data_IF_817857287910
#
_entry.id   IF_817857287910
#
_cell.length_a   1.000
_cell.length_b   1.000
_cell.length_c   1.000
_cell.angle_alpha   90.00
_cell.angle_beta   90.00
_cell.angle_gamma   90.00
#
_symmetry.space_group_name_H-M   'P 1'
#
loop_
_entity.id
_entity.type
_entity.pdbx_description
1 polymer ?
#
# COMPACT_ATOMS: atom_id res chain seq x y z
N UNK A 1 -18.29 -8.40 -15.01
CA UNK A 1 -17.93 -8.92 -14.05
C UNK A 1 -17.09 -7.95 -13.26
N UNK A 2 -17.49 -7.43 -12.21
CA UNK A 2 -16.66 -6.63 -11.63
C UNK A 2 -15.58 -6.88 -11.37
N UNK A 3 -13.96 -6.66 -11.12
CA UNK A 3 -12.98 -6.94 -10.85
C UNK A 3 -12.90 -6.41 -9.02
N UNK A 4 -13.55 -7.90 -8.17
CA UNK A 4 -12.87 -8.10 -7.24
C UNK A 4 -11.80 -7.23 -6.63
N UNK A 5 -11.17 -6.31 -6.74
CA UNK A 5 -9.72 -5.68 -6.43
C UNK A 5 -9.69 -4.31 -5.78
N UNK A 6 -11.42 -3.68 -5.48
CA UNK A 6 -11.61 -2.51 -4.60
C UNK A 6 -11.52 -2.82 -2.94
N UNK A 7 -10.39 -2.43 -2.30
CA UNK A 7 -10.68 -2.84 -0.80
C UNK A 7 -11.16 -1.29 -0.26
N UNK A 8 -11.71 -1.56 0.62
CA UNK A 8 -12.27 0.07 1.52
C UNK A 8 -11.97 -0.17 2.94
N UNK A 9 -11.06 0.49 3.12
CA UNK A 9 -10.38 0.72 4.44
C UNK A 9 -10.84 1.94 5.15
N UNK A 10 -10.84 2.22 6.59
CA UNK A 10 -10.82 3.49 7.10
C UNK A 10 -9.68 4.09 7.26
N UNK A 11 -9.66 5.08 6.78
CA UNK A 11 -8.42 6.39 7.01
C UNK A 11 -8.44 6.26 8.41
N UNK A 12 -7.68 5.65 9.28
CA UNK A 12 -7.27 6.76 11.05
C UNK A 12 -6.49 7.55 10.90
N UNK A 13 -7.12 8.96 11.63
CA UNK A 13 -6.51 10.10 11.86
C UNK A 13 -5.08 9.70 13.10
N UNK A 14 -4.29 9.53 12.88
CA UNK A 14 -3.13 9.56 13.83
C UNK A 14 -3.12 10.45 15.15
N UNK A 15 -4.10 11.25 15.12
CA UNK A 15 -4.19 11.96 16.23
C UNK A 15 -3.10 13.06 16.37
N UNK A 16 -2.16 13.26 15.61
CA UNK A 16 -0.79 13.94 15.81
C UNK A 16 -1.21 15.35 15.51
N UNK A 17 -2.29 15.75 14.85
CA UNK A 17 -2.52 17.04 14.04
C UNK A 17 -1.30 17.31 13.17
N UNK A 18 -0.28 16.85 12.74
CA UNK A 18 0.36 16.39 11.17
C UNK A 18 -0.15 16.79 10.02
N UNK A 19 -1.40 15.95 9.81
CA UNK A 19 -2.41 16.33 8.63
C UNK A 19 -2.46 14.66 7.90
N UNK A 20 -1.25 14.07 8.49
CA UNK A 20 -1.13 12.48 8.06
C UNK A 20 -2.34 11.56 8.03
N UNK A 21 -2.19 10.55 7.09
CA UNK A 21 -3.57 9.77 7.53
C UNK A 21 -2.94 7.94 7.65
N UNK A 22 -3.45 7.29 8.52
CA UNK A 22 -3.27 6.17 8.36
C UNK A 22 -4.11 5.55 7.77
N UNK A 23 -3.51 4.43 6.81
CA UNK A 23 -4.07 3.93 5.86
C UNK A 23 -4.03 2.19 6.47
N UNK A 24 -4.94 1.95 7.61
CA UNK A 24 -4.68 0.23 7.53
C UNK A 24 -4.90 -1.13 5.92
N UNK A 25 -3.92 -1.45 5.51
CA UNK A 25 -3.32 -2.33 4.50
C UNK A 25 -3.85 -3.35 5.25
N UNK A 26 -4.87 -4.42 4.77
CA UNK A 26 -5.20 -5.36 5.46
C UNK A 26 -4.42 -6.30 4.99
N UNK A 27 -3.58 -7.56 5.58
CA UNK A 27 -2.98 -8.86 5.56
C UNK A 27 -3.27 -9.72 4.27
N UNK A 28 -4.55 -9.63 3.67
CA UNK A 28 -5.20 -10.14 2.85
C UNK A 28 -4.88 -9.56 1.55
N UNK A 29 -4.87 -8.43 1.26
CA UNK A 29 -4.52 -7.23 1.14
C UNK A 29 -3.42 -7.22 0.26
N UNK A 30 -2.19 -7.30 1.63
CA UNK A 30 -0.76 -7.43 1.05
C UNK A 30 -0.37 -9.04 0.96
N UNK A 31 -1.09 -9.96 1.66
CA UNK A 31 -1.05 -11.26 0.66
C UNK A 31 -1.44 -11.36 -0.62
N UNK A 32 -2.34 -11.23 -1.10
CA UNK A 32 -3.03 -11.09 -2.70
C UNK A 32 -2.16 -9.68 -3.68
N UNK A 33 -0.91 -9.04 -3.10
CA UNK A 33 -0.42 -8.25 -3.84
C UNK A 33 0.85 -8.83 -4.02
N UNK A 34 1.18 -9.88 -2.83
CA UNK A 34 2.60 -10.38 -2.46
C UNK A 34 3.51 -8.96 -1.50
N UNK A 35 2.66 -8.50 -0.98
CA UNK A 35 3.67 -7.49 -0.29
C UNK A 35 3.62 -7.73 0.65
N UNK A 36 4.90 -7.92 1.95
CA UNK A 36 5.34 -8.13 3.08
C UNK A 36 5.72 -6.89 4.09
N UNK A 37 5.32 -7.26 5.25
CA UNK A 37 6.06 -6.22 6.17
C UNK A 37 7.34 -5.99 6.36
N UNK A 38 8.14 -4.91 5.84
CA UNK A 38 9.07 -4.38 5.73
C UNK A 38 9.80 -4.53 3.92
N UNK A 39 9.03 -4.75 3.20
CA UNK A 39 8.63 -3.92 1.74
C UNK A 39 9.06 -2.35 1.73
N UNK A 40 9.72 -2.04 0.62
CA UNK A 40 9.57 -0.61 0.18
C UNK A 40 8.53 -1.05 -0.47
N UNK A 41 7.06 0.83 -0.02
CA UNK A 41 6.45 0.93 -1.01
C UNK A 41 6.56 1.79 -1.69
N UNK A 42 6.56 2.82 -3.08
CA UNK A 42 6.26 3.74 -3.51
C UNK A 42 4.75 4.17 -3.62
N UNK A 43 5.06 5.23 -3.04
CA UNK A 43 3.45 6.15 -2.52
C UNK A 43 3.61 7.68 -3.52
N UNK A 44 2.74 7.26 -5.03
CA UNK A 44 3.23 8.02 -5.90
C UNK A 44 1.66 9.15 -6.14
N UNK A 45 1.08 10.56 -6.28
CA UNK A 45 -0.07 10.82 -6.53
C UNK A 45 -0.50 10.87 -7.49
N UNK A 46 -0.97 10.77 -8.49
CA UNK A 46 -1.28 9.97 -10.03
C UNK A 46 -3.20 10.94 -10.44
N UNK A 47 -3.12 12.15 -10.97
CA UNK A 47 -4.45 12.75 -11.05
C UNK A 47 -4.98 12.58 -10.23
N UNK A 48 -5.18 12.97 -8.69
CA UNK A 48 -5.78 12.85 -7.55
C UNK A 48 -5.74 11.59 -6.74
N UNK A 49 -5.63 11.01 -7.63
CA UNK A 49 -5.30 9.21 -6.71
C UNK A 49 -4.14 8.75 -5.92
N UNK A 50 -3.67 8.26 -4.90
CA UNK A 50 -2.76 7.63 -4.26
C UNK A 50 -2.58 6.18 -5.05
N UNK A 51 -1.43 6.21 -5.88
CA UNK A 51 -0.82 4.91 -6.36
C UNK A 51 0.52 4.24 -5.37
N UNK A 52 -0.06 3.19 -4.79
CA UNK A 52 1.38 2.66 -3.94
C UNK A 52 1.63 1.47 -5.24
N UNK A 53 2.88 1.24 -5.10
CA UNK A 53 3.59 0.39 -5.81
C UNK A 53 4.46 -0.12 -5.05
N UNK A 54 5.07 -1.86 -5.45
CA UNK A 54 5.60 -2.43 -4.90
C UNK A 54 6.85 -2.09 -5.54
N UNK A 55 8.37 -1.47 -4.27
CA UNK A 55 9.61 -1.27 -4.86
C UNK A 55 10.18 -2.22 -4.78
N UNK A 56 10.41 -3.36 -5.55
CA UNK A 56 10.86 -4.66 -5.81
C UNK A 56 12.43 -4.37 -5.91
N UNK A 57 12.87 -4.80 -4.67
CA UNK A 57 14.19 -4.60 -4.61
C UNK A 57 15.10 -4.79 -5.92
N UNK A 58 16.10 -4.16 -6.28
CA UNK A 58 16.56 -4.15 -7.44
C UNK A 58 17.64 -5.37 -7.48
N UNK A 59 16.86 -6.40 -8.38
CA UNK A 59 17.45 -7.98 -7.70
C UNK A 59 18.91 -8.49 -7.00
N UNK A 60 18.02 -8.52 -5.85
CA UNK A 60 19.53 -9.99 -5.06
C UNK A 60 19.33 -10.96 -6.06
N UNK A 61 20.48 -11.45 -7.04
CA UNK A 61 20.37 -12.77 -7.68
C UNK A 61 20.03 -13.62 -6.27
N UNK A 62 19.28 -14.37 -6.49
CA UNK A 62 18.98 -15.85 -5.70
C UNK A 62 21.02 -16.66 -5.85
N UNK A 63 21.68 -16.57 -4.64
CA UNK A 63 22.84 -17.25 -4.97
C UNK A 63 22.41 -18.73 -4.78
#
# INVERSE_FOLDING_TARGET
>A
MGDLNSWRVVCQDPGDGSGDAIIELPSELLDRLGWIVGDELILERVEGVLSLKLKLPPGEPAE
#
